data_IF_358262962466
#
_entry.id   IF_358262962466
#
_cell.length_a   1.000
_cell.length_b   1.000
_cell.length_c   1.000
_cell.angle_alpha   90.00
_cell.angle_beta   90.00
_cell.angle_gamma   90.00
#
_symmetry.space_group_name_H-M   'P 1'
#
loop_
_entity.id
_entity.type
_entity.pdbx_description
1 polymer ?
#
# COMPACT_ATOMS: atom_id res chain seq x y z
N UNK A 1 -6.33 1.74 1.43
CA UNK A 1 -6.19 2.32 0.48
C UNK A 1 -5.17 1.83 -0.25
N UNK A 2 -5.25 2.01 -1.45
CA UNK A 2 -4.02 1.25 -2.35
C UNK A 2 -2.74 2.43 -2.07
N UNK A 3 -1.83 1.83 -2.05
CA UNK A 3 -0.29 1.98 -2.34
C UNK A 3 0.58 2.09 -3.08
N UNK A 4 1.49 2.84 -3.90
CA UNK A 4 2.59 2.73 -4.64
C UNK A 4 3.61 2.56 -3.83
N UNK A 5 5.15 2.17 -4.73
CA UNK A 5 6.55 2.47 -4.30
C UNK A 5 6.90 2.43 -5.99
N UNK A 6 8.26 3.50 -5.59
CA UNK A 6 9.27 3.45 -6.63
C UNK A 6 10.72 3.46 -5.83
N UNK A 7 11.66 3.46 -6.39
CA UNK A 7 12.61 3.48 -5.77
C UNK A 7 13.62 4.30 -7.06
N UNK A 8 14.24 5.58 -6.83
CA UNK A 8 15.32 6.20 -7.79
C UNK A 8 16.55 5.36 -8.41
N UNK A 9 16.41 5.73 -9.26
CA UNK A 9 17.76 5.32 -10.43
C UNK A 9 18.99 6.38 -9.89
N UNK A 10 19.21 7.27 -9.87
CA UNK A 10 19.98 8.67 -9.82
C UNK A 10 19.70 8.79 -8.34
N UNK A 11 20.87 9.90 -8.44
CA UNK A 11 21.23 10.69 -6.61
C UNK A 11 20.16 12.00 -7.03
N UNK A 12 19.95 12.57 -5.98
CA UNK A 12 19.14 13.81 -6.33
C UNK A 12 17.78 13.72 -7.00
N UNK A 13 16.83 12.67 -6.84
CA UNK A 13 15.68 12.67 -7.51
C UNK A 13 15.07 13.49 -7.22
N UNK A 14 13.75 14.60 -7.42
CA UNK A 14 13.50 16.10 -6.53
C UNK A 14 12.08 15.33 -6.54
N UNK A 15 11.90 15.54 -5.15
CA UNK A 15 10.21 16.17 -4.72
C UNK A 15 9.88 17.40 -4.74
N UNK A 16 8.62 17.90 -5.36
CA UNK A 16 7.66 18.69 -5.76
C UNK A 16 6.47 19.14 -5.06
N UNK A 17 6.00 20.31 -4.80
CA UNK A 17 5.02 20.87 -4.39
C UNK A 17 3.60 20.23 -5.34
N UNK A 18 3.62 19.99 -6.53
CA UNK A 18 3.27 19.51 -7.60
C UNK A 18 3.62 18.77 -8.97
N UNK A 19 3.26 18.36 -9.69
CA UNK A 19 3.38 17.41 -10.38
C UNK A 19 3.81 18.43 -11.58
N UNK A 20 4.38 18.67 -11.37
CA UNK A 20 5.27 19.65 -12.57
C UNK A 20 6.28 19.51 -12.48
N UNK A 21 7.57 20.36 -13.21
CA UNK A 21 8.79 20.98 -13.47
C UNK A 21 8.91 22.11 -13.19
N UNK A 22 8.10 23.02 -13.06
CA UNK A 22 8.31 24.07 -12.29
C UNK A 22 7.96 24.39 -11.05
N UNK A 23 7.06 23.65 -10.59
CA UNK A 23 6.73 23.55 -9.44
C UNK A 23 7.68 23.64 -8.25
N UNK A 24 8.19 23.87 -7.42
CA UNK A 24 8.94 24.15 -6.50
C UNK A 24 9.39 22.78 -5.42
N UNK A 25 10.83 22.76 -5.08
CA UNK A 25 11.56 21.69 -4.87
C UNK A 25 11.11 21.47 -3.58
N UNK A 26 10.44 20.32 -2.88
CA UNK A 26 10.66 20.31 -1.24
C UNK A 26 11.59 19.65 -0.61
N UNK A 27 12.25 18.73 -1.29
CA UNK A 27 13.39 17.88 -1.25
C UNK A 27 14.03 16.95 -2.22
N UNK A 28 15.20 16.20 -1.46
CA UNK A 28 15.97 15.36 -2.87
C UNK A 28 15.77 13.82 -2.16
N UNK A 29 15.87 12.91 -3.04
CA UNK A 29 16.41 11.57 -2.61
C UNK A 29 17.40 11.03 -2.89
N UNK A 30 17.98 10.16 -2.33
CA UNK A 30 19.25 9.52 -2.89
C UNK A 30 18.64 7.98 -3.68
N UNK A 31 20.20 7.66 -4.38
CA UNK A 31 19.48 6.35 -5.39
C UNK A 31 18.98 5.54 -4.51
N UNK A 32 18.73 4.45 -4.71
CA UNK A 32 18.04 3.14 -4.23
C UNK A 32 17.23 3.42 -2.67
N UNK A 33 16.47 4.48 -2.45
CA UNK A 33 15.56 4.58 -1.49
C UNK A 33 14.22 4.56 -1.82
N UNK A 34 13.66 3.62 -0.83
CA UNK A 34 11.96 2.99 -0.71
C UNK A 34 11.45 4.46 -0.85
N UNK A 35 10.35 4.49 -2.23
CA UNK A 35 9.47 6.05 -2.20
C UNK A 35 8.29 5.45 -2.36
N UNK A 36 7.24 5.49 -1.09
CA UNK A 36 6.05 4.98 -0.99
C UNK A 36 4.80 6.71 -1.11
N UNK A 37 3.73 6.19 -1.64
CA UNK A 37 2.88 6.98 -2.16
C UNK A 37 1.88 6.28 -2.13
N UNK A 38 0.27 7.05 -2.54
CA UNK A 38 -0.65 7.18 -2.17
C UNK A 38 -1.93 7.45 -3.45
N UNK A 39 -0.87 7.81 -4.37
CA UNK A 39 -1.63 8.25 -5.89
C UNK A 39 -0.87 8.30 -6.93
N UNK A 40 -1.13 8.31 -7.96
CA UNK A 40 -0.56 8.34 -9.75
C UNK A 40 -1.41 9.39 -9.88
N UNK A 41 -0.23 10.26 -11.21
CA UNK A 41 -0.98 10.93 -12.00
C UNK A 41 -0.14 10.81 -12.99
N UNK A 42 -0.69 10.84 -14.49
CA UNK A 42 -0.11 10.73 -15.66
C UNK A 42 -0.76 11.49 -16.24
N UNK A 43 0.42 11.93 -16.83
CA UNK A 43 0.72 13.39 -17.98
C UNK A 43 -0.36 13.60 -19.22
N UNK A 44 -1.58 13.76 -19.41
CA UNK A 44 -2.60 13.49 -21.06
C UNK A 44 -2.09 14.21 -21.91
N UNK A 45 -1.15 14.87 -21.96
CA UNK A 45 -0.80 15.78 -23.02
C UNK A 45 0.57 15.94 -22.92
N UNK A 46 1.44 16.44 -23.88
CA UNK A 46 2.56 17.19 -23.72
C UNK A 46 2.41 18.76 -23.18
N UNK A 47 3.71 19.18 -22.71
CA UNK A 47 3.69 20.30 -22.37
C UNK A 47 5.30 20.66 -21.84
N UNK A 48 4.86 21.99 -21.66
CA UNK A 48 6.65 22.80 -21.42
C UNK A 48 6.93 21.87 -20.13
N UNK A 49 6.10 21.56 -19.41
CA UNK A 49 6.14 20.99 -17.73
C UNK A 49 6.51 19.85 -17.58
N UNK A 50 5.92 19.10 -18.83
CA UNK A 50 5.37 17.84 -18.52
C UNK A 50 5.14 17.11 -19.85
N UNK A 51 5.94 15.86 -19.96
CA UNK A 51 5.51 15.20 -21.47
C UNK A 51 4.11 14.10 -21.10
N UNK A 52 3.51 14.12 -22.54
CA UNK A 52 2.59 12.80 -22.29
C UNK A 52 2.98 11.72 -21.94
N UNK A 53 2.30 10.88 -20.78
CA UNK A 53 3.12 9.56 -20.54
C UNK A 53 4.25 9.60 -19.32
N UNK A 54 4.32 10.87 -18.90
CA UNK A 54 5.02 11.28 -17.45
C UNK A 54 3.98 10.78 -16.39
N UNK A 55 4.88 9.82 -15.51
CA UNK A 55 4.08 9.46 -14.30
C UNK A 55 4.51 10.16 -13.35
N UNK A 56 4.11 10.13 -12.59
CA UNK A 56 4.22 11.03 -11.01
C UNK A 56 3.82 10.43 -9.94
N UNK A 57 4.05 10.25 -8.64
CA UNK A 57 3.38 9.41 -7.70
C UNK A 57 3.89 10.61 -6.37
N UNK A 58 2.49 10.69 -5.64
CA UNK A 58 2.28 11.56 -4.43
C UNK A 58 2.86 10.61 -3.29
N UNK A 59 4.09 11.21 -2.82
CA UNK A 59 4.50 10.90 -1.57
C UNK A 59 3.88 11.28 -0.63
N UNK A 60 4.04 9.66 0.17
CA UNK A 60 3.54 9.81 1.73
C UNK A 60 4.58 9.46 2.74
N UNK A 61 5.64 8.19 2.42
CA UNK A 61 7.01 8.01 2.98
C UNK A 61 7.63 7.39 2.28
N UNK A 62 9.02 7.43 2.99
CA UNK A 62 10.17 7.67 2.42
C UNK A 62 11.16 6.55 3.65
N UNK A 63 11.29 5.25 2.95
CA UNK A 63 12.58 3.88 3.69
C UNK A 63 11.40 3.44 5.40
N UNK A 64 9.95 3.86 4.92
CA UNK A 64 9.08 3.31 6.13
C UNK A 64 9.00 4.79 7.42
N UNK A 65 9.40 5.64 6.77
CA UNK A 65 9.34 7.12 7.58
C UNK A 65 8.23 7.52 6.87
N UNK A 66 6.98 7.89 7.08
CA UNK A 66 6.49 8.64 6.68
C UNK A 66 6.95 10.38 6.90
N UNK A 67 6.67 11.28 5.63
CA UNK A 67 7.15 12.26 5.77
C UNK A 67 5.72 13.48 5.81
N UNK A 68 6.28 14.71 6.43
CA UNK A 68 5.28 15.87 7.01
C UNK A 68 4.94 16.49 5.39
N UNK A 69 5.97 16.66 4.92
CA UNK A 69 5.43 17.74 3.54
C UNK A 69 5.56 16.96 2.44
N UNK A 70 4.34 16.53 2.30
CA UNK A 70 3.69 15.22 1.35
C UNK A 70 4.03 16.25 -0.02
N UNK A 71 4.94 15.74 -1.38
CA UNK A 71 4.30 16.19 -2.86
C UNK A 71 4.20 15.55 -3.61
N UNK A 72 4.89 15.80 -4.98
CA UNK A 72 5.16 15.02 -6.16
C UNK A 72 6.17 14.42 -6.88
N UNK A 73 6.25 13.17 -6.95
CA UNK A 73 8.00 12.67 -7.33
C UNK A 73 7.85 11.96 -8.40
N UNK A 74 8.41 12.08 -9.91
CA UNK A 74 8.18 11.69 -11.11
C UNK A 74 9.14 10.38 -11.09
N UNK A 75 8.30 9.32 -11.50
CA UNK A 75 8.71 8.17 -12.14
C UNK A 75 9.17 7.92 -13.47
N UNK A 76 8.48 8.88 -14.38
CA UNK A 76 8.88 9.13 -15.67
C UNK A 76 8.91 10.84 -15.93
N UNK A 77 9.69 11.20 -16.16
CA UNK A 77 10.24 13.02 -16.46
C UNK A 77 10.76 13.21 -17.87
N UNK A 78 9.76 13.78 -18.46
CA UNK A 78 10.00 14.31 -19.77
C UNK A 78 10.20 13.29 -21.13
N UNK A 79 9.82 12.14 -20.36
CA UNK A 79 9.99 10.84 -21.05
C UNK A 79 11.12 10.14 -20.76
N UNK A 80 11.96 10.33 -19.81
CA UNK A 80 12.51 9.39 -19.29
C UNK A 80 12.64 9.07 -18.02
N UNK A 81 12.96 7.60 -18.01
CA UNK A 81 12.55 6.94 -16.24
C UNK A 81 13.61 7.46 -15.45
N UNK A 82 12.96 8.05 -14.32
CA UNK A 82 14.26 8.35 -12.88
C UNK A 82 13.99 7.36 -12.34
N UNK A 83 12.72 7.08 -12.07
CA UNK A 83 12.74 5.51 -11.27
C UNK A 83 12.40 4.02 -11.71
N UNK A 84 13.04 3.59 -10.64
CA UNK A 84 12.74 1.51 -10.72
C UNK A 84 11.29 1.35 -10.35
N UNK A 85 10.78 -0.20 -10.30
CA UNK A 85 10.20 -0.75 -9.67
C UNK A 85 9.18 -0.01 -9.19
N UNK A 86 8.28 0.64 -9.75
CA UNK A 86 7.21 0.98 -9.87
C UNK A 86 5.91 0.18 -9.72
N UNK A 87 5.54 -0.14 -8.57
CA UNK A 87 4.25 -1.45 -8.56
C UNK A 87 3.69 -1.08 -7.36
N UNK A 88 2.20 -1.14 -7.15
CA UNK A 88 1.13 -1.00 -6.05
C UNK A 88 1.53 -2.31 -5.39
N UNK A 89 1.31 -1.63 -3.68
CA UNK A 89 1.17 -2.43 -2.62
C UNK A 89 0.38 -2.49 -2.26
N UNK A 90 -0.20 -4.18 -2.50
CA UNK A 90 -1.26 -4.67 -2.15
C UNK A 90 -1.47 -5.15 -0.77
N UNK A 91 -2.66 -4.21 -0.36
CA UNK A 91 -2.98 -4.29 1.43
C UNK A 91 -3.54 -5.86 1.29
N UNK A 92 -2.54 -6.50 2.96
CA UNK A 92 -2.81 -7.91 3.15
C UNK A 92 -4.27 -7.47 3.38
N UNK A 93 -4.90 -9.12 2.56
CA UNK A 93 -6.58 -8.58 2.32
C UNK A 93 -6.32 -9.40 3.96
N UNK A 94 -7.91 -9.04 4.62
CA UNK A 94 -7.80 -9.48 6.05
C UNK A 94 -8.26 -10.72 6.10
N UNK A 95 -8.29 -11.73 6.94
CA UNK A 95 -8.49 -13.29 7.11
C UNK A 95 -9.62 -13.27 6.96
N UNK A 96 -10.36 -14.40 6.32
CA UNK A 96 -11.77 -13.93 6.19
C UNK A 96 -12.51 -14.65 7.82
N UNK A 97 -13.16 -13.22 8.07
CA UNK A 97 -13.96 -13.56 9.83
C UNK A 97 -14.27 -15.03 9.69
N UNK A 98 -13.22 -15.88 10.89
CA UNK A 98 -13.75 -16.96 11.71
C UNK A 98 -14.72 -17.07 12.34
N UNK A 99 -15.63 -17.74 11.65
CA UNK A 99 -17.11 -17.85 11.98
C UNK A 99 -16.65 -19.04 13.34
N UNK A 100 -16.96 -18.66 14.80
CA UNK A 100 -16.60 -19.22 15.34
C UNK A 100 -17.40 -20.50 15.89
N UNK A 101 -16.74 -21.87 15.13
CA UNK A 101 -17.45 -23.15 15.01
C UNK A 101 -17.70 -23.42 16.60
N UNK A 102 -18.78 -23.29 16.83
CA UNK A 102 -19.35 -23.63 17.90
C UNK A 102 -18.97 -25.55 17.63
N UNK A 103 -18.69 -26.63 18.95
CA UNK A 103 -18.70 -27.91 18.17
C UNK A 103 -19.79 -28.12 18.50
N UNK A 104 -19.98 -29.32 17.66
CA UNK A 104 -21.31 -30.41 16.84
C UNK A 104 -21.48 -30.94 18.62
N UNK A 105 -20.69 -31.61 19.34
CA UNK A 105 -20.37 -32.15 20.73
C UNK A 105 -19.09 -31.83 21.49
N UNK A 106 -19.60 -32.33 23.18
CA UNK A 106 -18.56 -32.45 23.71
C UNK A 106 -18.66 -33.21 24.48
N UNK A 107 -17.50 -34.33 25.16
CA UNK A 107 -17.59 -35.13 25.88
C UNK A 107 -16.96 -35.02 27.03
N UNK A 108 -17.39 -35.49 28.45
CA UNK A 108 -17.36 -35.27 29.87
C UNK A 108 -16.62 -36.63 30.00
N UNK A 109 -16.03 -36.90 30.94
CA UNK A 109 -15.40 -37.81 31.25
C UNK A 109 -15.23 -38.08 32.75
N UNK A 110 -15.60 -38.43 33.67
CA UNK A 110 -16.03 -38.89 35.24
C UNK A 110 -14.30 -39.37 35.16
N UNK A 111 -14.15 -38.76 36.51
CA UNK A 111 -12.37 -39.57 37.61
C UNK A 111 -13.13 -41.28 37.21
N UNK A 112 -14.67 -41.81 37.36
CA UNK A 112 -14.94 -43.11 37.61
C UNK A 112 -14.20 -44.10 35.81
N UNK A 113 -14.23 -42.93 34.84
CA UNK A 113 -13.93 -43.63 33.20
C UNK A 113 -15.22 -43.64 32.83
N UNK A 114 -16.53 -42.92 33.33
CA UNK A 114 -17.89 -42.81 32.47
C UNK A 114 -17.63 -41.62 31.84
N UNK A 115 -18.21 -42.25 30.69
CA UNK A 115 -18.09 -41.06 29.42
C UNK A 115 -19.63 -40.30 29.30
N UNK A 116 -19.87 -39.55 29.18
CA UNK A 116 -21.18 -38.63 29.06
C UNK A 116 -20.87 -37.52 27.40
N UNK A 117 -21.55 -37.83 26.55
CA UNK A 117 -21.99 -36.92 25.32
C UNK A 117 -22.78 -36.30 25.42
N UNK A 118 -22.80 -34.93 25.06
CA UNK A 118 -23.79 -33.86 24.90
C UNK A 118 -23.77 -33.31 23.90
N UNK A 119 -24.68 -33.53 23.37
CA UNK A 119 -24.68 -32.68 21.49
C UNK A 119 -25.26 -31.08 21.75
N UNK A 120 -24.61 -30.28 21.60
CA UNK A 120 -25.31 -29.09 21.07
C UNK A 120 -26.44 -28.97 19.74
N UNK A 121 -27.50 -28.60 19.79
CA UNK A 121 -28.69 -28.10 18.80
C UNK A 121 -28.81 -27.41 19.22
N UNK A 122 -28.33 -26.52 17.50
CA UNK A 122 -28.76 -25.25 17.24
C UNK A 122 -30.42 -25.03 16.97
N UNK A 123 -31.08 -24.20 17.95
CA UNK A 123 -32.52 -24.09 17.85
C UNK A 123 -32.13 -22.34 16.84
N UNK A 124 -32.74 -21.97 15.87
CA UNK A 124 -33.26 -20.70 15.03
C UNK A 124 -34.20 -20.65 15.38
N UNK A 125 -34.26 -19.45 16.04
CA UNK A 125 -36.30 -18.91 16.29
C UNK A 125 -36.09 -17.97 14.77
N UNK A 126 -37.55 -18.31 14.20
CA UNK A 126 -38.00 -17.12 13.63
C UNK A 126 -38.32 -15.83 13.68
#
# INVERSE_FOLDING_TARGET
>A
MTQYSMTPISNGTRMRTDHTTFAAVITSYGRGQLIVGDEIWEAPADGSEVKKGDIWLHVTSVDGVNITDQGWMAYIHKGYPICSDLKEIEEPTPPPPTTPTFPDSFTLVDPSGAKAEYKFVRIIEE
#
